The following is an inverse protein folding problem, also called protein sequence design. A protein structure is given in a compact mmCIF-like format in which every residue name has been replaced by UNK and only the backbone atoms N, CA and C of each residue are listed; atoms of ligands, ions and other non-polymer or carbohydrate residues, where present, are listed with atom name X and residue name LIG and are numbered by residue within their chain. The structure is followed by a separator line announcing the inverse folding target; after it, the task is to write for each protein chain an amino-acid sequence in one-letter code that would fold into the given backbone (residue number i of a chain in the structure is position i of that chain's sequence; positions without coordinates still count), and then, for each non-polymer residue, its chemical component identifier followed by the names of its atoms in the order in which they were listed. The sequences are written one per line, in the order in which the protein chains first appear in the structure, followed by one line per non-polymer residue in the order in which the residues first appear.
data_IF_771345896342
#
_entry.id   IF_771345896342
#
_cell.length_a   1.000
_cell.length_b   1.000
_cell.length_c   1.000
_cell.angle_alpha   90.00
_cell.angle_beta   90.00
_cell.angle_gamma   90.00
#
_symmetry.space_group_name_H-M   'P 1'
#
loop_
_entity.id
_entity.type
_entity.pdbx_description
1 polymer ?
#
# COMPACT_ATOMS: atom_id res chain seq x y z
N UNK A 1 4.46 -10.66 -1.42
CA UNK A 1 3.40 -10.80 -0.78
C UNK A 1 3.63 -11.84 0.49
N UNK A 2 3.68 -11.56 1.75
CA UNK A 2 3.55 -12.09 2.69
C UNK A 2 2.14 -12.65 3.30
N UNK A 3 2.08 -13.92 3.91
CA UNK A 3 0.58 -14.35 4.64
C UNK A 3 1.35 -15.26 5.04
N UNK A 4 0.43 -15.02 6.17
CA UNK A 4 -0.16 -16.21 7.65
C UNK A 4 -0.17 -15.78 9.09
N UNK A 5 -0.43 -16.50 9.68
CA UNK A 5 -0.64 -15.85 11.28
C UNK A 5 0.17 -15.06 11.86
N UNK A 6 -0.53 -14.18 12.79
CA UNK A 6 0.53 -13.15 13.57
C UNK A 6 1.43 -14.13 14.55
N UNK A 7 2.66 -13.53 14.53
CA UNK A 7 3.92 -13.58 15.43
C UNK A 7 4.44 -14.74 14.33
N UNK A 8 4.10 -15.30 12.77
CA UNK A 8 5.15 -15.79 12.02
C UNK A 8 6.42 -14.91 11.94
N UNK A 9 6.73 -13.99 12.21
CA UNK A 9 7.91 -12.90 11.98
C UNK A 9 8.13 -12.72 10.24
N UNK A 10 6.81 -12.76 9.76
CA UNK A 10 7.03 -11.81 8.55
C UNK A 10 7.51 -10.53 8.67
N UNK A 11 6.98 -9.47 10.06
CA UNK A 11 7.67 -8.53 10.28
C UNK A 11 9.04 -8.49 10.30
N UNK A 12 9.81 -9.45 11.10
CA UNK A 12 10.94 -9.99 11.11
C UNK A 12 11.87 -10.10 9.45
N UNK A 13 10.74 -10.58 8.84
CA UNK A 13 11.72 -11.35 7.62
C UNK A 13 11.76 -9.70 6.54
N UNK A 14 11.17 -9.00 6.19
CA UNK A 14 11.09 -7.79 5.54
C UNK A 14 11.74 -6.54 6.00
N UNK A 15 12.01 -6.93 7.56
CA UNK A 15 12.79 -5.91 8.02
C UNK A 15 14.51 -6.07 8.09
N UNK A 16 14.44 -7.60 7.82
CA UNK A 16 15.67 -7.95 8.05
C UNK A 16 16.14 -7.85 6.46
N UNK A 17 16.03 -7.88 5.52
CA UNK A 17 15.75 -8.12 3.77
C UNK A 17 16.27 -6.37 3.45
N UNK A 18 15.28 -5.56 4.41
CA UNK A 18 15.59 -4.16 4.53
C UNK A 18 17.08 -3.61 4.76
N UNK A 19 17.33 -4.11 6.08
CA UNK A 19 18.41 -4.08 6.59
C UNK A 19 19.70 -4.65 5.62
N UNK A 20 19.73 -5.73 5.02
CA UNK A 20 20.50 -6.59 4.24
C UNK A 20 20.53 -5.78 2.62
N UNK A 21 19.59 -5.19 2.36
CA UNK A 21 19.38 -4.66 1.39
C UNK A 21 20.50 -3.10 1.33
N UNK A 22 20.05 -2.31 2.82
CA UNK A 22 20.60 -1.33 2.85
C UNK A 22 22.74 -1.65 3.15
N UNK A 23 23.09 -3.05 3.55
CA UNK A 23 24.98 -3.02 4.05
C UNK A 23 25.36 -3.19 2.45
N UNK A 24 24.50 -4.36 2.20
CA UNK A 24 25.11 -5.27 0.77
C UNK A 24 25.23 -4.28 -0.76
N UNK A 25 24.10 -3.66 -0.40
CA UNK A 25 23.97 -2.83 -2.05
C UNK A 25 24.24 -1.12 -1.90
N UNK A 26 24.40 -1.07 -0.46
CA UNK A 26 24.65 0.34 -0.33
C UNK A 26 22.98 1.35 -0.73
N UNK A 27 22.25 0.91 -0.88
CA UNK A 27 20.80 1.70 -0.92
C UNK A 27 20.43 2.07 0.09
N UNK A 28 20.34 3.57 0.37
CA UNK A 28 19.34 4.13 1.44
C UNK A 28 17.85 3.44 1.20
N UNK A 29 17.38 2.99 2.05
CA UNK A 29 15.99 2.01 2.09
C UNK A 29 15.18 3.49 2.97
N UNK A 30 13.61 3.49 2.65
CA UNK A 30 12.85 4.37 3.47
C UNK A 30 11.52 3.16 3.68
N UNK A 31 10.71 2.83 4.57
CA UNK A 31 10.08 2.01 4.70
C UNK A 31 8.55 2.75 4.93
N UNK A 32 7.39 2.56 4.34
CA UNK A 32 6.09 3.37 4.97
C UNK A 32 5.08 2.09 5.48
N UNK A 33 5.07 2.06 6.66
CA UNK A 33 4.17 0.74 7.28
C UNK A 33 2.29 1.77 7.46
N UNK A 34 2.05 0.48 6.78
CA UNK A 34 0.33 1.56 6.91
C UNK A 34 -0.26 0.12 7.53
N UNK A 35 -0.86 0.25 8.35
CA UNK A 35 -1.88 -0.32 9.07
C UNK A 35 -3.04 0.16 8.59
N UNK A 36 -4.11 -0.63 8.01
CA UNK A 36 -5.45 -0.50 7.60
C UNK A 36 -6.45 -1.11 8.68
N UNK A 37 -6.11 -1.65 9.96
CA UNK A 37 -7.01 -2.11 10.99
C UNK A 37 -6.99 -0.32 11.82
N UNK A 38 -5.74 0.67 11.69
CA UNK A 38 -5.73 2.00 12.46
C UNK A 38 -6.57 2.98 11.42
N UNK A 39 -6.49 2.81 10.38
CA UNK A 39 -6.92 3.89 9.49
C UNK A 39 -8.32 3.51 8.47
N UNK A 40 -8.95 3.90 8.48
CA UNK A 40 -10.44 3.87 7.19
C UNK A 40 -9.97 3.66 5.35
N UNK A 41 -10.48 2.72 5.16
CA UNK A 41 -10.20 2.75 3.58
C UNK A 41 -10.09 4.17 2.82
N UNK A 42 -10.77 4.86 2.81
CA UNK A 42 -10.76 5.88 2.17
C UNK A 42 -10.52 7.24 2.34
N UNK A 43 -9.17 6.65 3.34
CA UNK A 43 -8.23 7.70 3.59
C UNK A 43 -7.21 6.69 3.51
N UNK A 44 -6.82 6.17 3.18
CA UNK A 44 -5.34 5.09 2.85
C UNK A 44 -5.67 5.22 0.80
N UNK A 45 -6.85 5.35 0.21
CA UNK A 45 -7.18 5.05 -1.11
C UNK A 45 -7.66 6.22 -0.96
N UNK A 46 -7.79 6.88 -2.57
CA UNK A 46 -8.29 8.07 -2.86
C UNK A 46 -10.22 7.58 -2.39
N UNK A 47 -10.45 8.58 -2.12
CA UNK A 47 -12.28 8.99 -1.58
C UNK A 47 -12.56 10.02 -2.92
N UNK A 48 -13.88 10.03 -3.43
CA UNK A 48 -14.61 10.57 -3.81
C UNK A 48 -15.16 11.68 -2.76
N UNK A 49 -15.51 13.06 -2.95
CA UNK A 49 -15.56 14.06 -1.80
C UNK A 49 -17.49 13.58 -1.95
N UNK A 50 -18.47 13.16 -1.01
CA UNK A 50 -19.37 13.09 -1.27
C UNK A 50 -20.47 14.14 -1.17
N UNK A 51 -20.11 15.58 -1.31
CA UNK A 51 -20.49 16.79 -1.29
C UNK A 51 -19.57 17.77 -2.61
N UNK A 52 -18.74 17.28 -2.82
CA UNK A 52 -18.00 18.13 -3.71
C UNK A 52 -17.58 16.97 -4.92
N UNK A 53 -17.58 17.65 -5.79
CA UNK A 53 -16.95 16.73 -7.10
C UNK A 53 -15.37 16.83 -7.15
N UNK A 54 -14.78 16.94 -5.89
CA UNK A 54 -13.26 17.18 -5.43
C UNK A 54 -12.95 15.76 -5.06
N UNK A 55 -12.05 14.78 -5.49
CA UNK A 55 -11.26 14.41 -4.79
C UNK A 55 -10.08 14.07 -3.70
N UNK A 56 -10.28 13.56 -2.80
CA UNK A 56 -9.53 13.41 -1.67
C UNK A 56 -8.27 12.32 -2.19
N UNK A 57 -7.27 13.04 -1.82
CA UNK A 57 -6.01 12.25 -2.00
C UNK A 57 -5.59 11.12 -1.02
N UNK A 58 -5.71 10.06 -1.16
CA UNK A 58 -5.28 9.30 -0.05
C UNK A 58 -4.03 9.04 0.50
N UNK A 59 -3.72 8.59 1.54
CA UNK A 59 -2.38 8.37 2.26
C UNK A 59 -1.34 7.95 0.73
N UNK A 60 -2.02 6.88 0.20
CA UNK A 60 -1.24 5.84 -0.91
C UNK A 60 -0.65 6.92 -1.97
N UNK A 61 -1.73 7.36 -2.34
CA UNK A 61 -0.99 8.97 -3.37
C UNK A 61 -0.72 9.91 -2.90
N UNK A 62 -0.42 10.36 -1.62
CA UNK A 62 0.42 11.33 -1.37
C UNK A 62 1.86 11.13 -1.12
N UNK A 63 1.69 10.02 -0.41
CA UNK A 63 3.64 9.05 -0.71
C UNK A 63 3.90 9.10 -1.88
N UNK A 64 3.06 8.63 -2.89
CA UNK A 64 3.55 8.91 -4.12
C UNK A 64 4.27 9.85 -4.76
N UNK A 65 3.38 11.07 -4.83
CA UNK A 65 3.40 12.22 -5.31
C UNK A 65 4.75 12.55 -4.69
N UNK A 66 4.35 12.53 -3.35
CA UNK A 66 6.01 13.17 -2.32
C UNK A 66 7.59 12.56 -3.00
N UNK A 67 7.29 10.90 -3.25
CA UNK A 67 8.79 10.59 -4.08
C UNK A 67 9.06 11.07 -5.51
N UNK A 68 7.84 11.05 -6.49
CA UNK A 68 8.06 11.53 -7.95
C UNK A 68 8.66 13.00 -7.84
N UNK A 69 7.51 14.21 -6.60
CA UNK A 69 7.91 15.39 -6.50
C UNK A 69 9.01 16.09 -6.00
N UNK A 70 10.13 14.77 -5.43
CA UNK A 70 11.07 15.25 -5.03
C UNK A 70 12.19 14.85 -5.56
N UNK A 71 12.39 14.97 -6.82
CA UNK A 71 13.38 14.32 -7.98
C UNK A 71 14.97 14.53 -7.56
N UNK A 72 14.97 14.84 -6.52
CA UNK A 72 16.90 15.03 -5.89
C UNK A 72 17.02 13.22 -4.94
N UNK A 73 17.03 13.87 -3.91
CA UNK A 73 17.58 12.56 -2.64
C UNK A 73 16.84 11.48 -2.56
N UNK A 74 15.26 11.71 -2.80
CA UNK A 74 14.25 10.29 -2.61
C UNK A 74 14.18 9.48 -4.19
N UNK A 75 14.61 10.09 -5.28
CA UNK A 75 15.23 8.88 -6.47
C UNK A 75 15.88 7.97 -6.26
N UNK A 76 16.69 8.32 -5.71
CA UNK A 76 18.36 7.37 -5.09
C UNK A 76 17.89 6.18 -3.96
N UNK A 77 16.95 7.10 -3.64
CA UNK A 77 16.27 5.92 -1.96
C UNK A 77 15.36 5.00 -2.74
N UNK A 78 15.23 3.55 -2.42
CA UNK A 78 14.61 2.76 -2.34
C UNK A 78 13.29 2.81 -1.15
N UNK A 79 12.13 3.17 -2.04
CA UNK A 79 10.73 3.46 -0.89
C UNK A 79 10.27 1.81 -1.23
N UNK A 80 9.72 1.55 0.26
CA UNK A 80 9.15 0.37 0.80
C UNK A 80 7.91 0.58 1.00
N UNK A 81 6.63 0.56 0.32
CA UNK A 81 5.00 0.50 0.85
C UNK A 81 4.84 -0.78 1.48
N UNK A 82 4.89 -0.53 2.97
CA UNK A 82 4.01 -2.29 3.69
C UNK A 82 2.73 -2.24 3.80
N UNK A 83 1.91 -2.85 3.55
CA UNK A 83 0.08 -2.56 3.53
C UNK A 83 0.23 -3.80 5.26
N UNK A 84 -0.36 -3.60 5.64
CA UNK A 84 -0.70 -4.59 6.77
C UNK A 84 -2.09 -4.97 6.94
N UNK A 85 -2.53 -6.57 6.57
CA UNK A 85 -3.90 -6.32 6.95
C UNK A 85 -4.59 -5.72 6.07
N UNK A 86 -4.87 -4.90 4.59
CA UNK A 86 -5.62 -4.79 3.67
C UNK A 86 -6.26 -5.55 3.17
N UNK A 87 -7.56 -6.23 3.21
CA UNK A 87 -8.30 -7.11 2.23
C UNK A 87 -8.11 -6.43 0.92
N UNK A 88 -7.72 -7.27 0.02
CA UNK A 88 -7.03 -6.61 -1.35
C UNK A 88 -8.57 -7.60 -1.81
N UNK A 89 -9.25 -5.85 -2.61
CA UNK A 89 -10.13 -6.54 -3.58
C UNK A 89 -9.52 -7.09 -4.92
N UNK A 90 -9.85 -7.77 -5.65
CA UNK A 90 -9.24 -8.61 -6.62
C UNK A 90 -8.96 -7.84 -7.92
N UNK A 91 -8.74 -6.32 -7.71
CA UNK A 91 -8.34 -5.81 -8.71
C UNK A 91 -6.74 -5.32 -8.28
N UNK A 92 -5.73 -6.24 -9.23
CA UNK A 92 -4.64 -6.28 -9.16
C UNK A 92 -4.27 -4.55 -9.95
N UNK A 93 -4.98 -3.67 -9.93
CA UNK A 93 -4.84 -2.46 -10.72
C UNK A 93 -5.05 -1.64 -9.67
N UNK A 94 -4.56 -1.15 -8.57
CA UNK A 94 -4.42 -0.06 -8.34
C UNK A 94 -4.94 1.36 -8.89
N UNK A 95 -5.96 1.42 -9.67
CA UNK A 95 -7.10 2.05 -10.92
C UNK A 95 -7.47 3.24 -9.79
N UNK A 96 -6.03 4.17 -9.78
CA UNK A 96 -7.36 5.38 -9.92
C UNK A 96 -8.67 5.76 -10.06
N UNK A 97 -9.65 6.39 -9.41
CA UNK A 97 -10.84 6.40 -10.17
C UNK A 97 -11.03 7.77 -10.87
N UNK A 98 -9.61 7.96 -11.41
CA UNK A 98 -9.71 9.23 -12.42
C UNK A 98 -8.57 8.05 -13.52
N UNK A 99 -8.72 9.02 -14.87
CA UNK A 99 -8.08 8.33 -15.83
C UNK A 99 -6.50 8.85 -15.67
N UNK A 100 -6.23 9.40 -14.41
CA UNK A 100 -4.69 9.52 -14.59
C UNK A 100 -4.16 8.44 -13.99
N UNK A 101 -3.20 7.56 -14.73
CA UNK A 101 -2.47 6.57 -14.40
C UNK A 101 -1.63 6.94 -13.99
N UNK A 102 -1.26 7.01 -12.41
CA UNK A 102 -0.14 7.14 -11.62
C UNK A 102 0.94 6.40 -11.78
N UNK A 103 2.43 6.07 -12.19
CA UNK A 103 3.05 5.32 -12.56
C UNK A 103 3.81 5.30 -11.52
N UNK A 104 4.23 3.76 -11.30
CA UNK A 104 5.22 3.68 -10.30
C UNK A 104 5.99 3.65 -10.29
N UNK A 105 6.91 4.86 -10.03
CA UNK A 105 8.16 5.05 -10.08
C UNK A 105 9.38 3.48 -9.87
N UNK A 106 10.24 3.04 -10.82
CA UNK A 106 11.14 1.53 -10.07
C UNK A 106 11.87 1.67 -9.12
N UNK A 107 12.05 2.61 -8.37
CA UNK A 107 12.58 3.06 -6.80
C UNK A 107 11.25 2.63 -6.07
N UNK A 108 9.86 2.58 -6.31
CA UNK A 108 9.19 1.76 -5.15
C UNK A 108 8.81 0.29 -5.19
N UNK A 109 8.45 -0.21 -3.99
CA UNK A 109 8.24 -1.36 -4.22
C UNK A 109 7.05 -1.64 -3.03
N UNK A 110 5.93 -2.45 -3.28
CA UNK A 110 5.08 -3.14 -2.46
C UNK A 110 4.95 -3.55 -2.18
N UNK A 111 4.78 -4.28 -0.68
CA UNK A 111 4.32 -5.48 0.30
C UNK A 111 3.40 -5.53 0.86
N UNK A 112 2.73 -6.91 0.85
CA UNK A 112 1.44 -6.92 1.37
C UNK A 112 1.87 -7.84 2.32
N UNK A 113 1.65 -7.83 3.68
CA UNK A 113 1.92 -8.53 4.77
C UNK A 113 0.05 -9.08 5.37
N UNK A 114 -0.32 -9.79 4.91
CA UNK A 114 -1.79 -10.05 5.37
C UNK A 114 -1.59 -11.74 6.20
N UNK A 115 -2.49 -11.45 7.23
CA UNK A 115 -2.69 -12.81 7.90
C UNK A 115 -3.49 -13.88 7.14
N UNK A 116 -4.14 -14.11 6.63
CA UNK A 116 -5.11 -14.85 6.03
C UNK A 116 -5.18 -13.74 4.53
N UNK A 117 -5.58 -14.71 3.61
CA UNK A 117 -6.05 -14.57 2.30
C UNK A 117 -7.62 -14.73 1.83
N UNK A 118 -8.27 -15.56 3.14
CA UNK A 118 -9.72 -15.36 3.19
C UNK A 118 -10.67 -14.44 3.16
N UNK A 119 -10.53 -13.87 1.94
CA UNK A 119 -11.64 -12.60 2.14
C UNK A 119 -12.98 -13.30 2.84
N UNK A 120 -13.75 -12.87 3.82
CA UNK A 120 -15.03 -13.16 4.68
C UNK A 120 -15.80 -13.21 3.10
N UNK A 121 -17.05 -14.09 2.63
CA UNK A 121 -18.31 -13.92 1.80
C UNK A 121 -18.65 -13.29 2.26
N UNK A 122 -18.71 -12.00 1.87
CA UNK A 122 -19.60 -11.19 1.59
C UNK A 122 -21.14 -11.86 2.04
N UNK A 123 -21.92 -11.55 2.68
CA UNK A 123 -23.59 -12.25 3.02
C UNK A 123 -24.34 -11.27 2.01
N UNK A 124 -24.23 -11.29 1.15
CA UNK A 124 -25.14 -10.93 -0.54
C UNK A 124 -25.87 -11.82 -0.33
N UNK A 125 -26.77 -12.18 0.88
CA UNK A 125 -27.99 -12.30 1.44
C UNK A 125 -29.00 -11.25 1.23
N UNK A 126 -29.06 -10.90 -0.03
CA UNK A 126 -30.58 -9.98 -0.20
C UNK A 126 -31.48 -10.10 -1.42
N UNK A 127 -32.00 -11.02 -1.34
CA UNK A 127 -33.00 -12.20 -1.58
C UNK A 127 -34.22 -10.57 -1.85
N UNK A 128 -34.82 -10.49 -2.70
CA UNK A 128 -35.76 -9.67 -3.15
C UNK A 128 -36.61 -10.41 -4.55
N UNK A 129 -37.71 -10.76 -2.90
CA UNK A 129 -38.92 -11.51 -3.94
C UNK A 129 -39.76 -10.09 -4.54
#
# INVERSE_FOLDING_TARGET
MMVGPLATGKTGAWRALLGALGRLVGLKVVSYVVDSKAISKDFVYDSLNPTTPEWNFGLFTNIIRKIIDNVGDEVSKQHWIIFMAIVLDDSKLLTLPIGKQLGLPNNVRIIFEVESLNIPPLPLSVSVE
#
